data_IF_477826876191
#
_entry.id   IF_477826876191
#
_cell.length_a   1.000
_cell.length_b   1.000
_cell.length_c   1.000
_cell.angle_alpha   90.00
_cell.angle_beta   90.00
_cell.angle_gamma   90.00
#
_symmetry.space_group_name_H-M   'P 1'
#
loop_
_entity.id
_entity.type
_entity.pdbx_description
1 polymer ?
#
# COMPACT_ATOMS: atom_id res chain seq x y z
N UNK A 1 -25.17 26.68 1.85
CA UNK A 1 -24.25 27.22 1.23
C UNK A 1 -22.88 27.48 2.14
N UNK A 2 -23.48 28.43 2.71
CA UNK A 2 -22.03 28.96 3.97
C UNK A 2 -21.83 28.02 4.99
N UNK A 3 -22.48 26.89 5.23
CA UNK A 3 -21.67 25.99 6.25
C UNK A 3 -20.95 24.68 5.68
N UNK A 4 -20.93 24.58 3.86
CA UNK A 4 -19.74 23.50 3.72
C UNK A 4 -18.38 24.72 2.96
N UNK A 5 -18.29 26.13 3.24
CA UNK A 5 -17.28 26.58 2.94
C UNK A 5 -16.38 27.06 4.39
N UNK A 6 -17.12 26.77 5.42
CA UNK A 6 -16.64 26.94 6.87
C UNK A 6 -15.64 25.28 7.08
N UNK A 7 -16.34 24.53 6.69
CA UNK A 7 -15.66 23.31 6.91
C UNK A 7 -14.26 22.77 6.20
N UNK A 8 -14.02 23.47 5.42
CA UNK A 8 -12.01 23.48 4.90
C UNK A 8 -11.59 24.29 4.88
N UNK A 9 -11.59 25.55 5.81
CA UNK A 9 -10.94 26.49 5.76
C UNK A 9 -9.26 26.08 6.85
N UNK A 10 -10.04 25.43 8.04
CA UNK A 10 -8.33 24.82 8.47
C UNK A 10 -7.31 24.20 7.93
N UNK A 11 -8.29 23.17 7.10
CA UNK A 11 -7.49 22.27 5.22
C UNK A 11 -6.30 22.67 4.71
N UNK A 12 -7.38 24.24 4.00
CA UNK A 12 -6.67 24.92 3.15
C UNK A 12 -5.72 25.82 3.79
N UNK A 13 -5.72 25.90 4.79
CA UNK A 13 -4.26 26.62 5.70
C UNK A 13 -3.70 26.00 5.93
N UNK A 14 -3.97 24.34 6.25
CA UNK A 14 -2.55 23.17 6.18
C UNK A 14 -1.99 23.45 4.64
N UNK A 15 -3.05 22.71 3.90
CA UNK A 15 -2.18 23.19 2.41
C UNK A 15 -1.37 23.97 1.74
N UNK A 16 -1.77 25.13 2.09
CA UNK A 16 -0.85 27.06 2.02
C UNK A 16 0.52 26.59 3.07
N UNK A 17 0.10 25.96 3.71
CA UNK A 17 1.41 26.18 4.88
C UNK A 17 2.12 24.92 4.09
N UNK A 18 1.93 24.23 3.82
CA UNK A 18 2.93 22.91 3.56
C UNK A 18 3.60 23.45 2.42
N UNK A 19 2.85 24.08 1.25
CA UNK A 19 3.20 24.54 -0.03
C UNK A 19 4.54 26.02 0.65
N UNK A 20 4.29 26.27 1.42
CA UNK A 20 5.16 27.21 2.15
C UNK A 20 6.14 26.99 2.95
N UNK A 21 6.23 25.77 3.41
CA UNK A 21 7.45 25.00 4.43
C UNK A 21 8.44 24.35 3.10
N UNK A 22 7.66 23.94 1.73
CA UNK A 22 8.07 22.86 0.74
C UNK A 22 9.02 24.15 0.09
N UNK A 23 8.29 25.72 -0.36
CA UNK A 23 9.21 26.69 -0.62
C UNK A 23 10.57 26.75 -0.03
N UNK A 24 10.94 26.61 1.11
CA UNK A 24 12.08 27.00 1.83
C UNK A 24 12.75 26.06 1.68
N UNK A 25 12.47 24.74 0.56
CA UNK A 25 13.42 23.78 0.58
C UNK A 25 13.93 24.01 -1.31
N UNK A 26 13.54 24.81 -1.84
CA UNK A 26 13.12 24.78 -2.68
C UNK A 26 12.34 24.37 -3.73
N UNK A 27 11.33 23.63 -3.66
CA UNK A 27 10.37 22.63 -4.24
C UNK A 27 9.55 23.45 -4.12
N UNK A 28 8.53 24.39 -5.28
CA UNK A 28 7.61 24.97 -5.82
C UNK A 28 6.22 24.65 -5.89
N UNK A 29 6.65 23.46 -6.51
CA UNK A 29 5.23 22.46 -7.26
C UNK A 29 5.42 20.97 -6.13
N UNK A 30 4.07 20.91 -6.43
CA UNK A 30 4.01 19.72 -5.44
C UNK A 30 2.99 18.74 -6.27
N UNK A 31 3.24 17.16 -6.02
CA UNK A 31 2.15 16.42 -6.82
C UNK A 31 1.12 16.26 -5.49
N UNK A 32 -0.10 15.75 -5.70
CA UNK A 32 -1.40 15.52 -4.90
C UNK A 32 -1.05 14.45 -3.70
N UNK A 33 0.21 13.40 -3.88
CA UNK A 33 0.44 12.64 -3.20
C UNK A 33 1.75 13.35 -2.19
N UNK A 34 2.27 14.15 -2.79
CA UNK A 34 3.19 14.75 -1.51
C UNK A 34 2.18 15.41 -0.49
N UNK A 35 1.23 15.98 -1.14
CA UNK A 35 -0.15 17.00 -0.16
C UNK A 35 -0.14 15.91 0.70
N UNK A 36 -0.98 15.16 0.15
CA UNK A 36 -1.73 14.01 0.69
C UNK A 36 -0.85 13.05 1.76
N UNK A 37 0.32 13.14 1.73
CA UNK A 37 0.99 12.21 2.56
C UNK A 37 1.88 13.12 3.90
N UNK A 38 1.71 14.37 3.38
CA UNK A 38 2.70 15.18 4.60
C UNK A 38 1.09 15.52 5.49
N UNK A 39 -0.01 15.90 4.56
CA UNK A 39 -1.07 16.31 5.97
C UNK A 39 -1.83 15.01 6.40
N UNK A 40 -1.46 13.47 5.66
CA UNK A 40 -1.48 12.36 6.61
C UNK A 40 -0.63 11.91 7.91
N UNK A 41 0.44 12.67 7.71
CA UNK A 41 1.32 12.36 9.27
C UNK A 41 1.20 13.55 9.88
N UNK A 42 1.11 14.48 9.67
CA UNK A 42 -0.17 15.70 10.34
C UNK A 42 -1.21 14.73 10.89
N UNK A 43 -1.74 14.43 10.68
CA UNK A 43 -3.15 13.53 11.07
C UNK A 43 -2.71 12.35 11.92
N UNK A 44 -1.53 11.52 11.61
CA UNK A 44 -0.99 10.51 12.37
C UNK A 44 -0.63 11.23 13.60
N UNK A 45 -0.01 11.99 13.39
CA UNK A 45 1.01 12.70 14.91
C UNK A 45 -0.30 13.55 15.73
N UNK A 46 -1.18 13.90 15.32
CA UNK A 46 -2.05 15.11 16.04
C UNK A 46 -2.44 13.72 17.14
N UNK A 47 -2.82 15.23 18.63
CA UNK A 47 -3.95 14.22 19.17
C UNK A 47 -5.18 13.48 19.06
N UNK A 48 -5.62 12.75 19.63
CA UNK A 48 -7.33 11.89 19.45
C UNK A 48 -8.17 12.69 19.45
N UNK A 49 -8.15 13.58 20.32
CA UNK A 49 -9.28 14.89 21.05
C UNK A 49 -8.95 16.29 20.09
N UNK A 50 -7.73 16.31 18.75
CA UNK A 50 -7.67 17.56 18.30
C UNK A 50 -8.77 17.24 17.28
N UNK A 51 -10.00 18.82 16.82
CA UNK A 51 -11.30 18.54 15.79
C UNK A 51 -10.10 18.59 14.45
N UNK A 52 -9.22 19.11 14.31
CA UNK A 52 -8.40 18.82 12.83
C UNK A 52 -8.20 17.12 12.30
N UNK A 53 -7.79 16.72 13.73
CA UNK A 53 -7.56 15.23 13.10
C UNK A 53 -8.68 14.59 12.59
N UNK A 54 -10.05 15.08 13.66
CA UNK A 54 -11.31 14.41 12.90
C UNK A 54 -12.01 14.88 11.13
N UNK A 55 -11.08 16.43 11.39
CA UNK A 55 -11.34 16.41 9.58
C UNK A 55 -10.83 16.18 8.90
N UNK A 56 -9.72 15.86 8.63
CA UNK A 56 -8.39 15.39 8.12
C UNK A 56 -9.26 13.80 8.00
N UNK A 57 -10.01 13.54 7.03
CA UNK A 57 -10.53 12.37 7.24
C UNK A 57 -9.81 11.52 6.04
N UNK A 58 -8.96 10.34 6.19
CA UNK A 58 -7.88 9.38 5.14
C UNK A 58 -8.86 8.20 5.27
N UNK A 59 -8.52 7.21 4.13
CA UNK A 59 -8.15 5.80 4.10
C UNK A 59 -6.86 5.62 3.10
N UNK A 60 -6.52 3.99 3.12
CA UNK A 60 -4.90 3.55 2.34
C UNK A 60 -6.43 3.04 1.06
N UNK A 61 -5.31 3.21 0.05
CA UNK A 61 -5.47 2.70 -1.65
C UNK A 61 -4.53 2.58 -2.38
N UNK A 62 -4.22 2.82 -3.72
CA UNK A 62 -3.87 2.21 -4.64
C UNK A 62 -2.29 3.03 -4.60
N UNK A 63 -2.58 4.08 -4.47
CA UNK A 63 -1.02 5.00 -4.27
C UNK A 63 -0.57 5.13 -2.80
N UNK A 64 -1.31 5.04 -1.29
CA UNK A 64 -1.10 5.11 -0.31
C UNK A 64 -2.25 5.78 0.39
N UNK A 65 -2.15 6.40 1.26
CA UNK A 65 -3.09 7.44 2.08
C UNK A 65 -4.21 8.55 1.21
N UNK A 66 -5.52 8.25 1.15
CA UNK A 66 -5.83 8.98 0.25
C UNK A 66 -7.29 9.77 1.11
N UNK A 67 -7.50 11.06 0.64
CA UNK A 67 -8.42 11.90 1.09
C UNK A 67 -9.33 12.55 0.26
N UNK A 68 -10.96 12.27 0.39
CA UNK A 68 -12.06 12.95 -0.48
C UNK A 68 -11.87 14.30 -0.12
N UNK A 69 -11.37 14.62 1.28
CA UNK A 69 -11.20 15.62 1.89
C UNK A 69 -10.97 16.68 1.50
N UNK A 70 -9.28 16.36 1.56
CA UNK A 70 -8.27 17.36 0.94
C UNK A 70 -8.22 17.59 -0.29
N UNK A 71 -8.28 16.63 -1.40
CA UNK A 71 -8.60 16.49 -2.57
C UNK A 71 -9.79 17.88 -2.80
N UNK A 72 -10.88 17.60 -2.21
CA UNK A 72 -12.02 18.79 -2.05
C UNK A 72 -11.37 20.31 -1.80
N UNK A 73 -10.64 20.19 -0.85
CA UNK A 73 -10.00 21.94 -0.93
C UNK A 73 -9.57 22.52 -1.34
N UNK A 74 -8.44 21.10 -2.29
CA UNK A 74 -7.76 21.48 -3.48
C UNK A 74 -7.94 21.84 -4.49
N UNK A 75 -9.30 21.33 -5.00
CA UNK A 75 -10.51 21.89 -6.05
C UNK A 75 -10.67 23.65 -5.93
N UNK A 76 -11.85 23.53 -4.20
CA UNK A 76 -11.74 24.57 -4.01
C UNK A 76 -10.65 25.74 -4.20
N UNK A 77 -9.54 25.61 -3.63
CA UNK A 77 -8.29 26.60 -3.89
C UNK A 77 -8.01 26.89 -5.39
N UNK A 78 -8.64 25.96 -6.41
CA UNK A 78 -7.54 25.97 -7.59
C UNK A 78 -8.89 26.68 -8.19
N UNK A 79 -10.18 26.83 -7.77
CA UNK A 79 -11.68 26.91 -8.16
C UNK A 79 -11.51 28.83 -7.92
N UNK A 80 -10.99 29.52 -6.58
CA UNK A 80 -10.48 30.18 -6.38
C UNK A 80 -9.56 30.89 -6.70
N UNK A 81 -8.38 30.62 -7.60
CA UNK A 81 -7.49 30.79 -7.80
C UNK A 81 -6.53 31.02 -7.01
N UNK A 82 -6.49 30.04 -5.71
CA UNK A 82 -5.20 30.25 -5.06
C UNK A 82 -4.25 29.05 -5.46
N UNK A 83 -4.66 28.08 -5.86
CA UNK A 83 -4.08 26.90 -6.49
C UNK A 83 -3.67 27.37 -8.33
N UNK A 84 -2.78 27.01 -8.94
CA UNK A 84 -2.81 26.47 -10.48
C UNK A 84 -2.11 25.23 -10.17
N UNK A 85 -2.53 24.65 -11.67
CA UNK A 85 -2.40 22.97 -11.78
C UNK A 85 -1.87 22.80 -13.35
N UNK A 86 -0.78 22.56 -13.58
CA UNK A 86 -0.84 21.71 -15.25
C UNK A 86 0.44 20.73 -14.46
N UNK A 87 -0.60 20.26 -14.00
CA UNK A 87 -0.02 18.53 -13.56
C UNK A 87 0.32 18.45 -12.27
N UNK A 88 1.05 19.37 -11.85
CA UNK A 88 1.43 19.76 -10.71
C UNK A 88 0.49 21.31 -9.79
N UNK A 89 0.77 21.09 -8.66
CA UNK A 89 -0.14 22.03 -7.81
C UNK A 89 0.92 23.08 -7.76
N UNK A 90 0.43 24.12 -7.35
CA UNK A 90 1.63 25.19 -7.33
C UNK A 90 0.77 26.57 -6.67
N UNK A 91 0.93 27.22 -5.53
CA UNK A 91 0.66 28.04 -5.08
C UNK A 91 0.79 29.71 -6.57
N UNK A 92 -0.15 30.11 -6.13
CA UNK A 92 -0.64 31.39 -6.77
C UNK A 92 0.26 32.51 -6.42
N UNK A 93 1.05 33.52 -7.02
CA UNK A 93 1.47 34.64 -6.87
C UNK A 93 0.67 35.61 -5.96
N UNK A 94 -0.67 35.39 -6.48
CA UNK A 94 -1.73 36.04 -5.51
C UNK A 94 -2.64 36.24 -4.20
N UNK A 95 -1.72 34.93 -3.77
CA UNK A 95 -2.09 34.14 -2.56
C UNK A 95 -2.11 34.62 -1.65
N UNK A 96 -3.19 35.49 -0.91
CA UNK A 96 -2.39 36.63 0.55
C UNK A 96 -2.09 35.20 1.54
N UNK A 97 -1.02 35.15 2.33
CA UNK A 97 -0.55 34.62 3.46
C UNK A 97 -1.81 34.82 4.39
N UNK A 98 -2.54 34.07 5.05
CA UNK A 98 -3.83 34.03 6.02
C UNK A 98 -3.32 34.12 7.24
N UNK A 99 -3.72 34.93 8.16
CA UNK A 99 -3.11 35.42 9.62
C UNK A 99 -3.36 34.26 10.32
N UNK A 100 -2.12 33.31 10.71
CA UNK A 100 -2.53 32.25 11.72
C UNK A 100 -3.50 32.38 12.54
N UNK A 101 -4.76 31.79 12.47
CA UNK A 101 -5.25 31.07 13.85
C UNK A 101 -4.61 30.55 14.93
N UNK A 102 -4.76 31.33 16.47
CA UNK A 102 -3.49 30.29 17.53
C UNK A 102 -3.53 28.68 17.42
N UNK A 103 -5.08 28.43 17.32
CA UNK A 103 -5.58 26.92 17.66
C UNK A 103 -4.81 25.94 16.26
N UNK A 104 -4.44 26.75 15.52
CA UNK A 104 -3.82 25.88 14.77
C UNK A 104 -2.05 25.46 14.12
N UNK A 105 -1.53 25.99 16.02
CA UNK A 105 -0.18 26.00 15.95
C UNK A 105 0.51 24.95 15.88
N UNK A 106 0.16 24.26 16.46
CA UNK A 106 0.55 22.37 17.02
C UNK A 106 0.47 22.24 15.55
N UNK A 107 -0.62 22.05 14.33
CA UNK A 107 -0.54 21.49 13.37
C UNK A 107 0.38 21.92 12.39
N UNK A 108 0.55 23.28 11.92
CA UNK A 108 1.53 23.77 11.32
C UNK A 108 2.71 23.17 11.81
N UNK A 109 3.37 23.19 12.90
CA UNK A 109 4.33 22.71 13.56
C UNK A 109 5.20 21.42 12.77
N UNK A 110 3.97 20.80 13.27
CA UNK A 110 3.76 18.96 12.73
C UNK A 110 4.34 19.30 10.99
N UNK A 111 3.52 20.09 10.22
CA UNK A 111 3.73 20.15 9.06
C UNK A 111 5.21 20.70 8.68
N UNK A 112 5.92 21.36 9.28
CA UNK A 112 6.86 21.97 9.46
C UNK A 112 8.17 21.11 9.78
N UNK A 113 7.94 20.17 10.84
CA UNK A 113 8.87 18.80 11.18
C UNK A 113 8.86 18.04 10.02
N UNK A 114 7.88 17.54 9.40
CA UNK A 114 7.50 16.73 8.45
C UNK A 114 8.29 16.98 6.83
N UNK A 115 7.99 18.11 6.98
CA UNK A 115 8.58 19.06 5.87
C UNK A 115 10.02 18.67 5.91
N UNK A 116 10.65 19.45 7.14
CA UNK A 116 12.24 19.70 7.02
C UNK A 116 12.67 18.01 7.37
N UNK A 117 11.92 16.89 7.60
CA UNK A 117 12.88 15.47 7.63
C UNK A 117 12.52 14.73 5.67
N UNK A 118 12.13 15.54 5.27
CA UNK A 118 12.08 14.44 3.63
C UNK A 118 13.68 15.46 3.04
N UNK A 119 14.31 14.71 2.94
CA UNK A 119 15.40 14.63 1.93
C UNK A 119 15.31 14.65 0.25
N UNK A 120 14.47 13.97 0.05
CA UNK A 120 13.81 13.70 -1.44
C UNK A 120 12.48 12.73 -1.96
N UNK A 121 11.88 12.96 -2.14
CA UNK A 121 10.69 12.10 -2.62
C UNK A 121 10.27 10.67 -2.07
N UNK A 122 11.27 9.74 -2.14
CA UNK A 122 11.40 8.41 -1.96
C UNK A 122 11.39 8.38 -0.52
N UNK A 123 12.27 9.08 0.14
CA UNK A 123 12.21 9.32 1.78
C UNK A 123 10.84 9.38 2.49
N UNK A 124 9.74 10.46 1.60
CA UNK A 124 8.89 11.26 1.95
C UNK A 124 7.44 9.72 2.00
N UNK A 125 7.87 8.75 0.95
CA UNK A 125 7.35 7.79 0.60
C UNK A 125 7.22 6.73 1.73
N UNK A 126 8.59 6.30 1.71
CA UNK A 126 8.99 5.41 2.92
C UNK A 126 8.34 5.76 4.17
N UNK A 127 8.46 7.02 4.84
CA UNK A 127 8.04 7.65 5.87
C UNK A 127 6.43 7.66 6.42
N UNK A 128 5.81 7.75 4.96
CA UNK A 128 4.18 7.51 5.50
C UNK A 128 3.94 6.00 5.42
N UNK A 129 4.68 5.01 4.62
CA UNK A 129 4.61 3.44 4.60
C UNK A 129 4.68 3.22 6.05
N UNK A 130 5.61 3.48 6.94
CA UNK A 130 5.98 3.29 7.98
C UNK A 130 4.32 3.42 9.03
N UNK A 131 3.62 4.17 8.42
CA UNK A 131 2.45 4.18 8.72
C UNK A 131 1.12 3.64 8.46
N UNK A 132 1.54 2.83 7.41
CA UNK A 132 0.95 1.82 7.06
C UNK A 132 -0.10 0.91 7.78
N UNK A 133 -1.26 0.62 7.63
CA UNK A 133 -1.83 -0.65 8.23
C UNK A 133 -1.60 -1.77 8.50
N UNK A 134 -1.35 -2.17 7.36
CA UNK A 134 -0.83 -3.47 7.33
C UNK A 134 0.75 -3.82 6.41
N UNK A 135 1.55 -4.87 7.05
CA UNK A 135 3.20 -4.30 7.00
C UNK A 135 3.07 -5.52 5.63
N UNK A 136 1.93 -5.78 4.29
CA UNK A 136 2.20 -6.37 3.02
C UNK A 136 2.29 -5.00 2.28
N UNK A 137 1.56 -3.98 2.53
CA UNK A 137 1.76 -2.65 1.67
C UNK A 137 3.39 -2.16 1.68
N UNK A 138 4.04 -2.45 2.42
CA UNK A 138 5.91 -1.91 2.81
C UNK A 138 6.21 -3.23 2.06
N UNK A 139 5.73 -4.55 2.44
CA UNK A 139 7.11 -5.51 1.71
C UNK A 139 6.60 -5.83 0.48
N UNK A 140 5.23 -5.72 -0.05
CA UNK A 140 4.37 -6.02 -1.37
C UNK A 140 5.18 -4.58 -2.28
N UNK A 141 4.52 -3.30 -2.11
CA UNK A 141 4.73 -2.44 -3.07
C UNK A 141 5.64 -1.56 -3.24
N UNK A 142 6.63 -1.33 -2.35
CA UNK A 142 7.69 -0.77 -1.78
C UNK A 142 9.02 -1.31 -2.63
N UNK A 143 8.93 -2.24 -1.66
CA UNK A 143 9.96 -3.10 -1.87
C UNK A 143 10.04 -4.51 -2.98
N UNK A 144 8.95 -5.27 -3.06
CA UNK A 144 9.12 -6.67 -3.95
C UNK A 144 8.89 -6.02 -5.92
N UNK A 145 7.60 -5.37 -5.62
CA UNK A 145 6.84 -5.29 -6.80
C UNK A 145 7.79 -4.16 -8.17
N UNK A 146 8.39 -3.21 -7.45
CA UNK A 146 9.51 -2.92 -8.73
C UNK A 146 10.63 -3.56 -8.90
N UNK A 147 11.45 -4.05 -7.85
CA UNK A 147 12.81 -5.05 -8.18
C UNK A 147 12.05 -6.17 -9.04
N UNK A 148 10.45 -7.24 -8.86
CA UNK A 148 9.89 -7.88 -9.47
C UNK A 148 9.85 -7.47 -11.21
N UNK A 149 9.50 -6.34 -11.29
CA UNK A 149 9.44 -5.14 -12.57
C UNK A 149 10.39 -5.56 -13.43
N UNK A 150 11.26 -4.97 -12.60
CA UNK A 150 12.84 -4.91 -13.41
C UNK A 150 13.82 -6.45 -13.90
N UNK A 151 13.40 -7.19 -13.05
CA UNK A 151 13.58 -8.36 -13.47
C UNK A 151 13.02 -8.92 -14.34
N UNK A 152 11.81 -9.07 -14.40
CA UNK A 152 11.15 -9.41 -15.52
C UNK A 152 11.04 -8.81 -16.82
N UNK A 153 11.88 -7.13 -16.37
CA UNK A 153 12.30 -6.79 -17.99
C UNK A 153 13.03 -6.80 -18.26
N UNK A 154 14.41 -7.56 -17.48
CA UNK A 154 15.53 -7.99 -18.08
C UNK A 154 15.06 -9.74 -18.70
N UNK A 155 14.35 -9.84 -17.99
CA UNK A 155 14.63 -11.34 -19.11
C UNK A 155 13.61 -11.22 -20.32
N UNK A 156 12.96 -10.75 -20.75
CA UNK A 156 12.26 -10.17 -21.72
C UNK A 156 13.46 -9.40 -22.68
N UNK A 157 14.23 -9.01 -22.40
CA UNK A 157 15.38 -8.19 -23.19
C UNK A 157 15.40 -6.74 -23.36
N UNK A 158 14.34 -5.90 -22.38
CA UNK A 158 13.85 -4.64 -22.64
C UNK A 158 15.19 -3.94 -22.07
N UNK A 159 15.66 -4.19 -20.77
CA UNK A 159 17.02 -3.32 -19.95
C UNK A 159 17.99 -4.27 -19.64
N UNK A 160 18.80 -3.29 -19.33
CA UNK A 160 20.29 -3.52 -18.97
C UNK A 160 20.65 -3.60 -17.71
N UNK A 161 19.38 -3.35 -16.60
CA UNK A 161 19.86 -2.87 -14.96
C UNK A 161 19.12 -4.54 -14.58
N UNK A 162 20.42 -5.09 -13.58
CA UNK A 162 19.98 -6.24 -13.45
C UNK A 162 19.70 -6.44 -11.99
N UNK A 163 18.26 -6.81 -11.24
CA UNK A 163 17.95 -7.36 -10.02
C UNK A 163 18.31 -9.13 -9.90
N UNK A 164 19.16 -9.04 -9.17
CA UNK A 164 19.10 -10.63 -9.08
C UNK A 164 18.00 -11.39 -9.10
N UNK A 165 18.04 -12.85 -9.26
CA UNK A 165 16.52 -13.65 -8.74
C UNK A 165 16.95 -13.83 -7.56
N UNK A 166 17.99 -14.17 -6.66
CA UNK A 166 17.89 -14.66 -5.36
C UNK A 166 17.86 -12.70 -4.31
N UNK A 167 18.05 -11.50 -5.48
CA UNK A 167 17.08 -10.48 -4.73
C UNK A 167 15.31 -10.43 -4.15
N UNK A 168 15.13 -11.23 -5.75
CA UNK A 168 13.74 -11.18 -5.93
C UNK A 168 13.02 -12.15 -5.20
N UNK A 169 13.72 -13.09 -5.19
CA UNK A 169 13.09 -14.39 -4.31
C UNK A 169 13.18 -14.02 -2.73
N UNK A 170 13.66 -13.26 -2.19
CA UNK A 170 13.98 -12.85 -0.64
C UNK A 170 12.60 -11.74 -0.53
N UNK A 171 12.55 -11.13 -1.59
CA UNK A 171 11.75 -9.43 -1.23
C UNK A 171 10.13 -10.53 -1.27
N UNK A 172 10.44 -11.50 -2.03
CA UNK A 172 8.80 -11.92 -2.56
C UNK A 172 8.50 -12.96 -1.06
N UNK A 173 9.38 -13.68 -0.39
CA UNK A 173 9.26 -14.59 0.58
C UNK A 173 8.88 -13.43 1.44
N UNK A 174 9.39 -12.36 1.88
CA UNK A 174 9.08 -11.25 2.69
C UNK A 174 7.46 -10.34 2.94
N UNK A 175 7.66 -10.26 1.61
CA UNK A 175 6.03 -9.99 1.05
C UNK A 175 5.18 -11.17 1.77
N UNK A 176 5.02 -12.67 1.00
CA UNK A 176 4.36 -13.62 1.12
C UNK A 176 3.81 -14.01 2.93
N UNK A 177 5.19 -13.47 3.75
CA UNK A 177 5.12 -13.10 5.42
C UNK A 177 4.30 -12.53 5.50
N UNK A 178 4.43 -11.41 5.37
CA UNK A 178 3.71 -10.18 5.63
C UNK A 178 2.27 -10.35 5.13
N UNK A 179 1.83 -10.62 4.46
CA UNK A 179 0.07 -10.87 3.99
C UNK A 179 -0.64 -11.86 5.12
N UNK A 180 0.25 -13.14 5.80
CA UNK A 180 -0.58 -13.99 6.45
C UNK A 180 -0.79 -13.65 8.18
N UNK A 181 -0.57 -12.20 8.40
CA UNK A 181 -0.84 -11.89 9.63
C UNK A 181 -1.71 -11.17 9.66
N UNK A 182 -3.20 -11.15 8.42
CA UNK A 182 -3.58 -10.41 8.79
C UNK A 182 -5.30 -10.68 8.82
N UNK A 183 -6.20 -10.72 9.91
CA UNK A 183 -7.65 -11.14 10.01
C UNK A 183 -8.56 -10.24 8.61
N UNK A 184 -9.51 -11.10 8.04
CA UNK A 184 -10.37 -10.85 6.95
C UNK A 184 -9.87 -10.59 5.82
N UNK A 185 -8.41 -10.88 5.06
CA UNK A 185 -8.20 -11.30 3.90
C UNK A 185 -8.31 -13.12 3.41
N UNK A 186 -8.74 -13.13 4.05
CA UNK A 186 -8.66 -14.87 3.47
C UNK A 186 -8.93 -15.29 2.10
N UNK A 187 -9.99 -14.66 1.35
CA UNK A 187 -10.27 -14.82 0.38
C UNK A 187 -9.27 -14.44 -0.54
N UNK A 188 -8.32 -13.12 -0.38
CA UNK A 188 -7.29 -12.67 -1.63
C UNK A 188 -6.02 -13.48 -0.84
N UNK A 189 -5.51 -14.05 0.45
CA UNK A 189 -4.81 -15.07 0.41
C UNK A 189 -4.90 -16.06 -0.01
N UNK A 190 -5.70 -17.27 -0.10
CA UNK A 190 -6.23 -18.20 -1.33
C UNK A 190 -5.88 -17.72 -2.23
N UNK A 191 -5.87 -16.80 -2.79
CA UNK A 191 -6.24 -16.46 -4.35
C UNK A 191 -4.30 -15.90 -4.59
N UNK A 192 -3.69 -15.09 -3.26
CA UNK A 192 -2.10 -14.94 -3.37
C UNK A 192 -1.38 -16.08 -3.32
N UNK A 193 -1.67 -17.23 -2.68
CA UNK A 193 -0.92 -17.98 -2.06
C UNK A 193 -0.83 -19.53 -3.86
N UNK A 194 -1.88 -19.04 -4.38
CA UNK A 194 -2.00 -19.45 -5.61
C UNK A 194 -1.20 -19.15 -6.61
N UNK A 195 -1.65 -17.87 -6.69
CA UNK A 195 -0.23 -17.11 -7.46
C UNK A 195 1.18 -17.27 -7.01
N UNK A 196 1.48 -17.02 -5.84
CA UNK A 196 3.04 -17.71 -5.17
C UNK A 196 3.60 -18.35 -5.61
N UNK A 197 3.03 -19.97 -5.58
CA UNK A 197 2.89 -21.27 -6.18
C UNK A 197 3.62 -20.99 -7.36
N UNK A 198 2.68 -20.53 -8.56
CA UNK A 198 3.00 -20.64 -9.52
C UNK A 198 3.94 -19.09 -10.02
N UNK A 199 4.42 -18.04 -9.29
CA UNK A 199 5.20 -17.69 -9.82
C UNK A 199 6.64 -18.37 -9.26
N UNK A 200 6.78 -18.72 -8.06
CA UNK A 200 7.69 -20.01 -7.90
C UNK A 200 8.53 -20.53 -8.34
N UNK A 201 7.31 -21.30 -9.35
CA UNK A 201 7.91 -22.22 -9.99
C UNK A 201 8.36 -21.57 -11.56
N UNK A 202 7.89 -20.41 -11.48
CA UNK A 202 7.90 -19.60 -13.13
C UNK A 202 9.07 -19.21 -12.81
N UNK A 203 9.63 -18.79 -10.99
CA UNK A 203 11.32 -17.82 -11.22
C UNK A 203 11.98 -19.05 -11.21
N UNK A 204 11.93 -20.11 -10.59
CA UNK A 204 13.18 -21.01 -10.43
C UNK A 204 13.36 -22.37 -11.68
N UNK A 205 12.47 -22.09 -12.44
CA UNK A 205 12.38 -22.38 -14.12
C UNK A 205 13.81 -21.93 -15.19
N UNK A 206 14.72 -22.02 -15.90
CA UNK A 206 15.65 -21.70 -16.53
C UNK A 206 14.91 -21.01 -17.63
N UNK A 207 15.26 -19.82 -17.79
CA UNK A 207 14.22 -19.26 -18.65
C UNK A 207 14.61 -20.15 -20.20
N UNK A 208 15.65 -20.47 -20.92
CA UNK A 208 15.53 -21.22 -21.65
C UNK A 208 14.95 -22.52 -21.91
N UNK A 209 13.89 -22.77 -21.13
CA UNK A 209 13.43 -24.65 -20.94
C UNK A 209 12.25 -24.54 -22.19
N UNK A 210 11.61 -23.53 -22.07
CA UNK A 210 10.23 -23.11 -22.80
C UNK A 210 10.08 -22.05 -23.65
N UNK A 211 9.79 -22.23 -24.83
CA UNK A 211 9.78 -20.87 -25.90
C UNK A 211 8.67 -20.00 -25.33
N UNK A 212 7.62 -20.49 -24.67
CA UNK A 212 6.28 -19.91 -23.93
C UNK A 212 7.23 -18.75 -22.54
N UNK A 213 8.00 -18.92 -22.05
CA UNK A 213 8.30 -18.59 -20.67
C UNK A 213 8.22 -16.97 -20.65
N UNK A 214 8.83 -16.47 -22.10
CA UNK A 214 8.63 -14.97 -22.15
C UNK A 214 7.39 -14.15 -21.48
N UNK A 215 6.40 -14.83 -22.13
CA UNK A 215 4.91 -14.59 -21.74
C UNK A 215 4.32 -15.01 -20.89
N UNK A 216 4.96 -16.00 -19.89
CA UNK A 216 4.78 -16.21 -18.56
C UNK A 216 4.98 -15.30 -17.42
N UNK A 217 6.30 -14.85 -17.81
CA UNK A 217 6.96 -13.58 -17.41
C UNK A 217 5.98 -11.94 -16.97
N UNK A 218 5.45 -12.49 -18.48
CA UNK A 218 4.38 -10.87 -19.14
C UNK A 218 3.49 -11.08 -18.04
N UNK A 219 2.72 -12.37 -18.33
CA UNK A 219 1.57 -12.56 -17.10
C UNK A 219 1.82 -12.37 -15.60
N UNK A 220 2.59 -12.75 -15.08
CA UNK A 220 3.30 -13.07 -14.10
C UNK A 220 3.32 -11.25 -13.75
N UNK A 221 3.96 -10.39 -14.41
CA UNK A 221 4.21 -8.87 -14.60
C UNK A 221 3.08 -8.09 -14.12
N UNK A 222 1.55 -8.50 -15.49
CA UNK A 222 0.57 -8.17 -15.16
C UNK A 222 0.16 -8.31 -13.95
N UNK A 223 -0.16 -9.94 -13.78
CA UNK A 223 -0.67 -10.17 -12.22
C UNK A 223 -0.62 -9.63 -10.99
N UNK A 224 1.54 -9.11 -10.97
CA UNK A 224 1.29 -8.67 -9.97
C UNK A 224 1.26 -7.25 -9.42
N UNK A 225 0.93 -6.38 -10.70
CA UNK A 225 0.15 -4.78 -10.63
C UNK A 225 -1.54 -5.12 -9.90
N UNK A 226 -1.91 -6.77 -10.53
CA UNK A 226 -3.59 -6.75 -9.87
C UNK A 226 -3.77 -7.77 -9.11
N UNK A 227 -2.68 -7.97 -8.47
CA UNK A 227 -2.28 -8.33 -6.73
C UNK A 227 -2.00 -7.15 -6.05
N UNK A 228 -1.61 -6.19 -6.03
CA UNK A 228 -1.46 -5.12 -5.72
C UNK A 228 -2.72 -4.08 -5.95
N UNK A 229 -3.27 -3.84 -6.74
CA UNK A 229 -4.95 -3.39 -7.14
C UNK A 229 -5.97 -4.15 -6.03
N UNK A 230 -5.92 -4.88 -6.33
CA UNK A 230 -7.09 -5.94 -5.46
C UNK A 230 -6.48 -5.95 -4.09
N UNK A 231 -5.47 -6.08 -3.75
CA UNK A 231 -5.08 -5.57 -2.03
C UNK A 231 -5.28 -4.50 -1.42
N UNK A 232 -5.25 -3.43 -2.34
CA UNK A 232 -5.66 -2.20 -1.91
C UNK A 232 -6.99 -1.29 -1.57
N UNK A 233 -7.76 -2.44 -2.77
CA UNK A 233 -9.64 -2.40 -2.56
C UNK A 233 -9.82 -2.85 -1.42
N UNK A 234 -9.38 -3.81 -1.18
CA UNK A 234 -9.75 -4.48 0.10
C UNK A 234 -9.23 -3.47 1.81
N UNK A 235 -8.30 -3.27 1.61
CA UNK A 235 -7.39 -2.29 2.49
C UNK A 235 -8.41 -1.34 2.89
N UNK A 236 -8.41 -0.34 2.14
CA UNK A 236 -9.73 0.94 2.00
C UNK A 236 -11.16 0.18 2.73
N UNK A 237 -11.18 -1.02 2.84
CA UNK A 237 -12.59 -1.36 3.52
C UNK A 237 -12.43 -1.67 5.14
N UNK A 238 -11.39 -1.72 5.28
CA UNK A 238 -10.61 -2.13 7.18
C UNK A 238 -9.95 -1.14 7.24
N UNK A 239 -9.38 -0.30 6.69
CA UNK A 239 -8.61 1.14 7.03
C UNK A 239 -9.01 1.96 6.61
N UNK A 240 -10.32 2.85 6.75
CA UNK A 240 -10.95 3.84 6.46
C UNK A 240 -10.92 4.52 7.53
N UNK A 241 -11.27 5.96 7.40
CA UNK A 241 -11.89 6.54 8.64
C UNK A 241 -13.32 6.78 8.74
N UNK A 242 -14.32 6.53 9.85
CA UNK A 242 -15.38 6.53 9.78
C UNK A 242 -15.99 7.62 8.81
N UNK A 243 -15.97 8.83 8.68
CA UNK A 243 -16.28 9.78 7.80
C UNK A 243 -16.70 9.03 6.54
N UNK A 244 -16.01 7.83 6.27
CA UNK A 244 -15.69 7.21 4.81
C UNK A 244 -17.57 6.12 4.95
N UNK A 245 -17.86 5.73 5.91
CA UNK A 245 -18.51 4.65 6.46
C UNK A 245 -19.92 4.87 5.03
N UNK A 246 -20.24 5.51 5.16
CA UNK A 246 -21.43 5.45 3.70
C UNK A 246 -20.91 5.17 2.30
N UNK A 247 -19.91 4.41 2.04
CA UNK A 247 -18.99 4.42 0.81
C UNK A 247 -18.68 2.86 1.09
N UNK A 248 -18.76 2.77 1.90
CA UNK A 248 -18.41 0.99 2.28
C UNK A 248 -18.70 0.07 1.50
N UNK A 249 -20.45 -0.35 1.01
CA UNK A 249 -21.10 -0.87 0.52
C UNK A 249 -20.14 -0.90 -1.12
N UNK A 250 -20.50 0.16 -1.92
CA UNK A 250 -19.84 0.73 -2.99
C UNK A 250 -18.20 0.03 -3.61
N UNK A 251 -17.67 0.41 -2.18
CA UNK A 251 -16.21 -0.13 -1.58
C UNK A 251 -16.18 -1.61 -2.01
N UNK A 252 -17.36 -2.31 -1.19
CA UNK A 252 -17.55 -4.10 -1.71
C UNK A 252 -17.50 -4.54 -2.71
N UNK A 253 -18.42 -4.01 -3.61
CA UNK A 253 -18.46 -4.35 -4.86
C UNK A 253 -17.85 -4.31 -5.92
N UNK A 254 -16.43 -3.20 -5.73
CA UNK A 254 -15.79 -2.85 -6.34
C UNK A 254 -14.70 -4.25 -6.10
N UNK A 255 -14.54 -4.30 -4.41
CA UNK A 255 -13.69 -4.95 -4.20
C UNK A 255 -13.91 -6.87 -4.71
N UNK A 256 -15.13 -7.14 -4.42
CA UNK A 256 -15.51 -8.18 -4.79
C UNK A 256 -15.05 -8.53 -6.08
N UNK A 257 -15.65 -7.86 -7.30
CA UNK A 257 -15.38 -7.45 -9.15
C UNK A 257 -13.92 -7.69 -9.21
N UNK A 258 -13.04 -7.12 -8.07
CA UNK A 258 -11.38 -7.19 -8.26
C UNK A 258 -10.60 -8.63 -8.07
N UNK A 259 -11.43 -8.89 -6.97
CA UNK A 259 -11.00 -9.93 -6.26
C UNK A 259 -11.60 -11.62 -7.42
N UNK A 260 -12.66 -11.47 -7.63
CA UNK A 260 -13.21 -12.08 -8.60
C UNK A 260 -12.29 -12.11 -10.10
N UNK A 261 -12.25 -11.26 -10.85
CA UNK A 261 -11.19 -10.93 -12.16
C UNK A 261 -9.92 -11.33 -11.33
N UNK A 262 -9.25 -11.03 -10.40
CA UNK A 262 -7.80 -11.85 -10.29
C UNK A 262 -7.61 -12.78 -10.00
N UNK A 263 -8.99 -13.66 -9.60
CA UNK A 263 -8.60 -15.51 -9.58
C UNK A 263 -8.66 -15.54 -10.69
N UNK A 264 -9.75 -15.47 -11.74
CA UNK A 264 -9.51 -15.94 -13.11
C UNK A 264 -8.30 -16.04 -14.14
N UNK A 265 -7.33 -14.44 -13.66
CA UNK A 265 -6.28 -14.69 -13.49
C UNK A 265 -5.16 -15.51 -13.12
N UNK A 266 -5.16 -15.14 -12.12
CA UNK A 266 -4.02 -16.19 -11.46
C UNK A 266 -4.68 -17.72 -11.92
N UNK A 267 -5.86 -18.00 -11.81
CA UNK A 267 -6.22 -19.74 -12.70
C UNK A 267 -5.06 -19.86 -13.88
N UNK A 268 -5.94 -19.12 -14.65
CA UNK A 268 -4.80 -18.83 -16.15
C UNK A 268 -3.16 -18.89 -16.00
N UNK A 269 -2.77 -18.07 -15.08
CA UNK A 269 -1.38 -18.12 -14.90
C UNK A 269 -0.81 -19.29 -14.83
N UNK A 270 -1.40 -20.13 -13.50
CA UNK A 270 -1.05 -21.38 -12.76
C UNK A 270 -1.52 -22.33 -14.01
N UNK A 271 -2.30 -22.45 -14.85
CA UNK A 271 -2.53 -23.17 -15.83
C UNK A 271 -1.13 -22.91 -17.05
N UNK A 272 -0.83 -22.03 -16.71
CA UNK A 272 0.08 -21.48 -18.12
C UNK A 272 1.52 -22.08 -17.60
N UNK A 273 1.63 -21.96 -16.35
CA UNK A 273 3.08 -23.11 -15.87
C UNK A 273 3.24 -24.16 -15.32
N UNK A 274 1.74 -24.58 -15.15
CA UNK A 274 1.84 -25.92 -14.46
C UNK A 274 2.55 -27.33 -15.52
N UNK A 275 3.40 -26.43 -16.91
CA UNK A 275 3.77 -27.23 -18.07
C UNK A 275 5.45 -27.45 -17.43
N UNK A 276 5.58 -26.11 -16.62
CA UNK A 276 7.08 -26.31 -16.41
C UNK A 276 7.89 -26.96 -15.10
N UNK A 277 8.72 -27.14 -14.54
CA UNK A 277 9.72 -28.34 -13.88
C UNK A 277 8.80 -28.06 -12.68
N UNK A 278 8.40 -28.66 -11.48
CA UNK A 278 8.23 -28.33 -10.09
C UNK A 278 9.59 -28.51 -9.64
N UNK A 279 9.94 -27.45 -8.99
CA UNK A 279 11.54 -27.55 -8.37
C UNK A 279 11.66 -28.37 -7.11
N UNK A 280 12.63 -28.99 -7.32
CA UNK A 280 13.01 -30.41 -6.51
C UNK A 280 12.94 -29.88 -4.87
N UNK A 281 13.68 -28.47 -4.70
CA UNK A 281 14.00 -28.08 -3.44
C UNK A 281 12.84 -27.72 -2.45
N UNK A 282 11.84 -27.74 -3.26
CA UNK A 282 10.59 -27.04 -2.98
C UNK A 282 9.84 -28.45 -1.96
N UNK A 283 10.08 -29.64 -2.94
CA UNK A 283 9.34 -30.64 -2.04
C UNK A 283 10.06 -31.31 -0.98
N UNK A 284 11.08 -31.07 -0.62
CA UNK A 284 12.30 -31.41 0.28
C UNK A 284 11.88 -30.74 1.82
N UNK A 285 11.60 -28.93 1.97
CA UNK A 285 11.32 -28.10 2.32
C UNK A 285 10.21 -28.23 3.04
N UNK A 286 8.72 -28.37 2.04
CA UNK A 286 7.70 -28.18 2.47
C UNK A 286 7.61 -29.57 3.28
N UNK A 287 7.63 -30.56 3.05
CA UNK A 287 8.02 -32.40 3.55
C UNK A 287 8.46 -32.07 4.75
N UNK A 288 9.81 -31.16 5.33
CA UNK A 288 10.25 -31.22 6.13
C UNK A 288 9.45 -30.21 7.39
N UNK A 289 9.01 -29.19 6.72
CA UNK A 289 7.98 -28.48 7.66
C UNK A 289 7.15 -29.70 8.16
N UNK A 290 6.22 -30.22 7.09
CA UNK A 290 4.97 -30.97 7.36
C UNK A 290 5.69 -31.87 8.39
N UNK A 291 6.89 -32.71 8.76
CA UNK A 291 6.97 -33.37 9.15
C UNK A 291 7.20 -32.84 11.10
N UNK A 292 8.17 -31.55 10.82
CA UNK A 292 8.14 -30.57 12.04
C UNK A 292 7.38 -30.23 12.25
N UNK A 293 5.82 -30.28 11.67
CA UNK A 293 4.61 -29.73 12.58
C UNK A 293 4.42 -30.76 13.09
N UNK A 294 4.04 -32.17 12.46
CA UNK A 294 3.80 -33.53 12.88
C UNK A 294 4.35 -33.96 14.23
N UNK A 295 5.49 -34.09 13.99
CA UNK A 295 6.52 -33.83 15.24
C UNK A 295 6.31 -33.03 16.71
N UNK A 296 6.23 -31.88 16.41
CA UNK A 296 5.79 -30.55 17.36
C UNK A 296 3.64 -30.78 17.78
N UNK A 297 3.51 -31.25 16.82
CA UNK A 297 1.62 -32.00 17.42
C UNK A 297 1.74 -32.90 18.09
N UNK A 298 2.83 -33.64 18.32
CA UNK A 298 2.41 -34.85 18.74
C UNK A 298 3.21 -34.83 20.46
N UNK A 299 3.56 -33.93 20.33
CA UNK A 299 4.24 -33.46 21.85
C UNK A 299 3.10 -32.86 22.96
N UNK A 300 2.19 -32.48 22.07
CA UNK A 300 1.20 -31.69 23.18
C UNK A 300 -0.50 -32.48 23.19
N UNK A 301 -0.24 -34.02 23.68
CA UNK A 301 -1.33 -34.70 24.29
C UNK A 301 -1.17 -35.72 25.18
N UNK A 302 -1.95 -35.21 26.57
CA UNK A 302 -1.96 -35.46 27.31
C UNK A 302 -1.04 -35.25 28.33
N UNK A 303 -1.95 -33.89 29.11
CA UNK A 303 -1.78 -34.07 31.14
C UNK A 303 -3.29 -33.36 31.21
N UNK A 304 -4.65 -33.96 30.94
CA UNK A 304 -5.76 -32.93 31.92
C UNK A 304 -5.33 -33.62 33.17
N UNK A 305 -5.39 -32.69 34.40
CA UNK A 305 -5.55 -32.20 35.91
C UNK A 305 -6.97 -33.36 35.79
N UNK A 306 -6.96 -34.23 37.17
CA UNK A 306 -8.02 -35.02 37.12
C UNK A 306 -8.93 -34.06 38.17
N UNK A 307 -10.04 -33.37 38.21
CA UNK A 307 -10.63 -33.25 38.69
C UNK A 307 -11.54 -33.71 39.89
N UNK A 308 -10.62 -33.46 41.14
CA UNK A 308 -11.16 -33.85 42.35
C UNK A 308 -12.13 -32.74 43.00
N UNK A 309 -13.75 -33.48 42.89
CA UNK A 309 -14.54 -33.41 43.88
C UNK A 309 -14.47 -34.28 45.16
N UNK A 310 -14.33 -32.93 46.15
CA UNK A 310 -14.96 -33.90 47.62
C UNK A 310 -15.31 -32.64 48.14
N UNK A 311 -16.62 -32.67 49.04
CA UNK A 311 -16.88 -31.98 50.18
C UNK A 311 -16.52 -30.86 51.09
#
# INVERSE_FOLDING_TARGET
MERLETDFADIQELIQFTFTEFAKTGILDMTENQILGVLYLVKTDLPDDDPLKQKLAYYWHVSGPSSDVVCSALDQMISKTILQTQGLYRLSDTCKQSTHNGSMSNALNLVAKHVSAFTNPDDMIRNVYKHSPFLFYTAYKLNFKKKFEDYCSHILGNDKYTCSLDEVLVLFRTATLALRAEDGFSDFEMIYNKYSRALYILLETDPSFDEHIEKDFDLARELCNEIWITFAHQVRIHAHDPYYERLINDWRAQSDSKTSNLKDMVDKFSDSVSRLPMPEKRLYRETEETINDIDQGKTKSDSYPATNISK
#
